data_IF_748373216889
#
_entry.id   IF_748373216889
#
_cell.length_a   1.000
_cell.length_b   1.000
_cell.length_c   1.000
_cell.angle_alpha   90.00
_cell.angle_beta   90.00
_cell.angle_gamma   90.00
#
_symmetry.space_group_name_H-M   'P 1'
#
loop_
_entity.id
_entity.type
_entity.pdbx_description
1 polymer ?
2 branched ?
3 water ?
#
# COMPACT_ATOMS: atom_id res chain seq x y z
N UNK A 1 19.84 9.08 -17.46
CA UNK A 1 20.79 8.19 -16.77
C UNK A 1 20.17 6.83 -16.44
N UNK A 2 21.01 5.93 -15.94
CA UNK A 2 20.55 4.65 -15.44
C UNK A 2 21.02 4.48 -14.00
N UNK A 3 20.30 3.63 -13.29
CA UNK A 3 20.65 3.26 -11.94
C UNK A 3 21.00 1.79 -11.88
N UNK A 4 21.82 1.45 -10.91
CA UNK A 4 22.18 0.08 -10.65
C UNK A 4 21.16 -0.52 -9.69
N UNK A 5 20.61 -1.68 -10.05
CA UNK A 5 19.61 -2.38 -9.24
C UNK A 5 20.25 -3.62 -8.64
N UNK A 6 20.16 -3.75 -7.33
CA UNK A 6 20.77 -4.86 -6.61
C UNK A 6 19.65 -5.67 -5.97
N UNK A 7 19.53 -6.93 -6.38
CA UNK A 7 18.52 -7.81 -5.86
C UNK A 7 19.17 -8.86 -4.98
N UNK A 8 18.65 -9.03 -3.78
CA UNK A 8 19.37 -9.77 -2.78
C UNK A 8 18.43 -10.60 -1.93
N UNK A 9 18.82 -11.84 -1.69
CA UNK A 9 18.13 -12.69 -0.73
C UNK A 9 19.08 -12.82 0.46
N UNK A 10 18.70 -12.23 1.56
CA UNK A 10 19.55 -12.20 2.71
C UNK A 10 19.65 -13.47 3.50
N UNK A 11 18.61 -14.27 3.50
CA UNK A 11 18.56 -15.38 4.38
C UNK A 11 17.65 -16.51 4.06
N UNK A 12 16.78 -16.34 3.09
CA UNK A 12 15.87 -17.38 2.81
C UNK A 12 16.61 -18.53 2.11
N UNK A 13 16.26 -19.76 2.43
CA UNK A 13 16.90 -20.89 1.79
C UNK A 13 16.34 -21.13 0.41
N UNK A 14 17.14 -21.71 -0.44
CA UNK A 14 16.66 -22.03 -1.73
C UNK A 14 16.65 -20.83 -2.63
N UNK A 15 15.82 -20.91 -3.62
CA UNK A 15 15.81 -19.94 -4.65
C UNK A 15 14.61 -18.98 -4.65
N UNK A 16 14.97 -17.76 -4.77
CA UNK A 16 14.05 -16.65 -4.85
C UNK A 16 14.22 -16.04 -6.22
N UNK A 17 13.11 -15.71 -6.85
CA UNK A 17 13.15 -15.03 -8.12
C UNK A 17 12.61 -13.63 -7.93
N UNK A 18 13.28 -12.69 -8.56
CA UNK A 18 12.80 -11.33 -8.65
C UNK A 18 12.26 -11.07 -10.04
N UNK A 19 11.26 -10.21 -10.11
CA UNK A 19 10.85 -9.62 -11.38
C UNK A 19 10.89 -8.11 -11.23
N UNK A 20 11.29 -7.42 -12.28
CA UNK A 20 11.25 -5.99 -12.31
C UNK A 20 10.32 -5.65 -13.45
N UNK A 21 9.20 -5.05 -13.14
CA UNK A 21 8.26 -4.66 -14.13
C UNK A 21 8.03 -3.15 -14.05
N UNK A 22 7.85 -2.51 -15.19
CA UNK A 22 7.64 -1.11 -15.25
C UNK A 22 7.13 -0.55 -16.56
N UNK A 23 6.91 0.75 -16.59
CA UNK A 23 6.53 1.44 -17.79
C UNK A 23 7.74 2.21 -18.18
N UNK A 24 8.19 1.95 -19.37
CA UNK A 24 9.36 2.58 -19.90
C UNK A 24 9.19 4.07 -19.96
N UNK A 25 10.24 4.76 -19.57
CA UNK A 25 10.22 6.20 -19.46
C UNK A 25 9.98 6.71 -20.86
N UNK A 26 9.01 7.59 -20.99
CA UNK A 26 8.62 8.15 -22.25
C UNK A 26 7.72 7.33 -23.12
N UNK A 27 8.13 6.13 -23.49
CA UNK A 27 7.29 5.31 -24.35
C UNK A 27 6.01 4.84 -23.76
N UNK A 28 6.01 4.62 -22.43
CA UNK A 28 4.90 4.06 -21.62
C UNK A 28 4.69 2.56 -21.86
N UNK A 29 5.65 1.98 -22.55
CA UNK A 29 5.60 0.59 -22.88
C UNK A 29 6.09 -0.26 -21.73
N UNK A 30 5.23 -1.18 -21.33
CA UNK A 30 5.52 -2.09 -20.31
C UNK A 30 6.84 -2.71 -20.67
N UNK A 31 7.69 -2.79 -19.68
CA UNK A 31 8.97 -3.39 -19.79
C UNK A 31 9.20 -4.27 -18.54
N UNK A 32 9.98 -5.30 -18.74
CA UNK A 32 10.43 -6.21 -17.73
C UNK A 32 11.90 -6.34 -17.83
N UNK A 33 12.54 -6.41 -16.69
CA UNK A 33 13.94 -6.63 -16.64
C UNK A 33 14.16 -8.11 -16.81
N UNK A 34 15.19 -8.45 -17.52
CA UNK A 34 15.47 -9.84 -17.77
C UNK A 34 16.63 -10.32 -16.95
N UNK A 35 16.73 -11.62 -16.79
CA UNK A 35 17.80 -12.26 -16.06
C UNK A 35 19.13 -11.92 -16.61
N UNK A 36 19.26 -11.81 -17.94
CA UNK A 36 20.48 -11.42 -18.56
C UNK A 36 20.86 -9.92 -18.44
N UNK A 37 20.01 -9.10 -17.84
CA UNK A 37 20.28 -7.69 -17.67
C UNK A 37 19.66 -6.78 -18.71
N UNK A 38 19.10 -7.40 -19.73
CA UNK A 38 18.43 -6.67 -20.79
C UNK A 38 16.98 -6.41 -20.46
N UNK A 39 16.32 -5.60 -21.23
CA UNK A 39 14.94 -5.27 -21.03
C UNK A 39 14.08 -6.02 -22.01
N UNK A 40 12.99 -6.52 -21.53
CA UNK A 40 12.06 -7.16 -22.35
C UNK A 40 10.89 -6.23 -22.50
N UNK A 41 10.72 -5.67 -23.69
CA UNK A 41 9.57 -4.84 -24.00
C UNK A 41 8.56 -5.68 -24.75
N UNK A 42 7.59 -6.29 -24.07
CA UNK A 42 6.65 -7.16 -24.77
C UNK A 42 5.85 -6.41 -25.82
N UNK A 43 5.60 -7.09 -26.94
CA UNK A 43 4.61 -6.64 -27.90
C UNK A 43 3.23 -7.03 -27.42
N UNK A 44 2.24 -6.35 -27.96
CA UNK A 44 0.86 -6.71 -27.65
C UNK A 44 0.61 -8.16 -28.06
N UNK A 45 0.03 -8.98 -27.21
CA UNK A 45 -0.18 -10.39 -27.56
C UNK A 45 -1.29 -10.56 -28.57
N UNK A 46 -1.39 -11.78 -29.09
CA UNK A 46 -2.48 -12.12 -29.98
C UNK A 46 -3.78 -12.49 -29.30
N UNK A 47 -3.77 -12.60 -27.98
CA UNK A 47 -4.97 -12.94 -27.22
C UNK A 47 -4.77 -12.44 -25.79
N UNK A 48 -5.86 -12.29 -25.04
CA UNK A 48 -5.73 -12.04 -23.61
C UNK A 48 -5.15 -13.26 -22.91
N UNK A 49 -4.68 -13.03 -21.67
CA UNK A 49 -4.10 -14.08 -20.85
C UNK A 49 -2.98 -14.81 -21.57
N UNK A 50 -2.23 -14.08 -22.38
CA UNK A 50 -1.11 -14.68 -23.09
C UNK A 50 0.10 -14.77 -22.17
N UNK A 51 0.59 -15.96 -21.87
CA UNK A 51 1.76 -16.07 -20.99
C UNK A 51 2.89 -15.17 -21.46
N UNK A 52 3.55 -14.54 -20.50
CA UNK A 52 4.72 -13.76 -20.83
C UNK A 52 5.65 -14.61 -21.69
N UNK A 53 5.94 -14.18 -22.93
CA UNK A 53 6.68 -15.06 -23.85
C UNK A 53 8.12 -15.26 -23.44
N UNK A 54 8.68 -14.36 -22.65
CA UNK A 54 10.07 -14.42 -22.23
C UNK A 54 10.09 -14.66 -20.73
N UNK A 55 11.02 -15.51 -20.26
CA UNK A 55 11.16 -15.74 -18.84
C UNK A 55 11.86 -14.52 -18.25
N UNK A 56 11.11 -13.71 -17.50
CA UNK A 56 11.70 -12.53 -16.88
C UNK A 56 11.97 -12.73 -15.40
N UNK A 57 11.73 -13.93 -14.88
CA UNK A 57 12.17 -14.27 -13.53
C UNK A 57 13.67 -14.08 -13.44
N UNK A 58 14.11 -13.27 -12.49
CA UNK A 58 15.53 -13.02 -12.27
C UNK A 58 15.96 -13.88 -11.08
N UNK A 59 16.77 -14.92 -11.30
CA UNK A 59 17.14 -15.81 -10.19
C UNK A 59 18.08 -15.09 -9.24
N UNK A 60 17.70 -15.04 -7.97
CA UNK A 60 18.58 -14.47 -6.96
C UNK A 60 19.62 -15.51 -6.58
N UNK A 61 20.86 -15.04 -6.40
CA UNK A 61 21.87 -15.80 -5.69
C UNK A 61 21.32 -16.32 -4.36
N UNK A 62 21.88 -17.43 -3.88
CA UNK A 62 21.43 -17.98 -2.63
C UNK A 62 21.59 -16.99 -1.48
N UNK A 63 20.81 -17.24 -0.43
CA UNK A 63 20.84 -16.43 0.79
C UNK A 63 22.26 -16.14 1.24
N UNK A 64 22.61 -14.87 1.28
CA UNK A 64 23.92 -14.45 1.72
C UNK A 64 24.97 -14.37 0.64
N UNK A 65 24.70 -14.88 -0.56
CA UNK A 65 25.71 -14.89 -1.61
C UNK A 65 25.95 -13.51 -2.22
N UNK A 66 25.13 -12.53 -1.85
CA UNK A 66 25.28 -11.21 -2.42
C UNK A 66 24.18 -10.94 -3.43
N UNK A 67 24.19 -9.74 -3.98
CA UNK A 67 23.09 -9.34 -4.86
C UNK A 67 23.32 -9.77 -6.30
N UNK A 68 22.22 -9.96 -7.01
CA UNK A 68 22.19 -9.84 -8.46
C UNK A 68 22.19 -8.35 -8.79
N UNK A 69 23.24 -7.86 -9.43
CA UNK A 69 23.36 -6.44 -9.73
C UNK A 69 23.20 -6.24 -11.24
N UNK A 70 22.09 -5.61 -11.63
CA UNK A 70 21.83 -5.25 -13.02
C UNK A 70 21.70 -3.74 -13.17
N UNK A 71 21.70 -3.31 -14.43
CA UNK A 71 21.42 -1.92 -14.75
C UNK A 71 19.91 -1.72 -14.79
N UNK A 72 19.43 -0.81 -13.94
CA UNK A 72 18.02 -0.47 -13.91
C UNK A 72 17.81 0.70 -14.85
N UNK A 73 17.10 0.52 -15.96
CA UNK A 73 16.75 1.67 -16.79
C UNK A 73 15.57 2.39 -16.16
N UNK A 74 15.42 3.65 -16.55
CA UNK A 74 14.35 4.44 -15.99
C UNK A 74 13.01 3.90 -16.43
N UNK A 75 12.08 3.86 -15.49
CA UNK A 75 10.76 3.31 -15.74
C UNK A 75 9.89 3.78 -14.59
N UNK A 76 8.59 3.85 -14.84
CA UNK A 76 7.68 4.32 -13.84
C UNK A 76 6.60 3.28 -13.64
N UNK A 77 5.79 3.48 -12.61
CA UNK A 77 4.78 2.49 -12.30
C UNK A 77 5.40 1.13 -12.12
N UNK A 78 6.65 1.10 -11.69
CA UNK A 78 7.50 -0.07 -11.68
C UNK A 78 7.39 -0.81 -10.36
N UNK A 79 7.74 -2.09 -10.41
CA UNK A 79 7.70 -2.97 -9.26
C UNK A 79 8.92 -3.85 -9.30
N UNK A 80 9.44 -4.18 -8.13
CA UNK A 80 10.28 -5.34 -7.96
C UNK A 80 9.45 -6.38 -7.24
N UNK A 81 9.23 -7.51 -7.89
CA UNK A 81 8.56 -8.64 -7.28
C UNK A 81 9.60 -9.61 -6.76
N UNK A 82 9.22 -10.34 -5.74
CA UNK A 82 10.00 -11.49 -5.34
C UNK A 82 9.02 -12.61 -5.18
N UNK A 83 9.49 -13.81 -5.47
CA UNK A 83 8.67 -15.00 -5.33
C UNK A 83 9.58 -16.11 -4.84
N UNK A 84 9.06 -16.88 -3.91
CA UNK A 84 9.80 -17.97 -3.33
C UNK A 84 9.43 -19.27 -3.93
N UNK A 85 10.45 -20.05 -4.24
CA UNK A 85 10.27 -21.39 -4.78
C UNK A 85 9.89 -21.35 -6.25
N UNK A 86 8.64 -21.02 -6.51
CA UNK A 86 8.17 -20.87 -7.85
C UNK A 86 8.63 -19.61 -8.56
N UNK A 87 8.14 -19.54 -9.75
CA UNK A 87 8.20 -18.29 -10.48
C UNK A 87 6.81 -17.67 -10.42
N UNK A 88 6.67 -16.48 -10.98
CA UNK A 88 5.37 -15.84 -11.08
C UNK A 88 4.92 -15.91 -12.53
N UNK A 89 3.65 -16.24 -12.72
CA UNK A 89 3.05 -16.24 -14.05
C UNK A 89 2.54 -14.85 -14.33
N UNK A 90 3.26 -14.12 -15.18
CA UNK A 90 2.77 -12.90 -15.78
C UNK A 90 2.12 -13.22 -17.12
N UNK A 91 1.05 -12.53 -17.42
CA UNK A 91 0.40 -12.69 -18.71
C UNK A 91 0.44 -11.37 -19.44
N UNK A 92 0.05 -11.39 -20.71
CA UNK A 92 -0.10 -10.18 -21.49
C UNK A 92 -1.53 -10.12 -21.99
N UNK A 93 -2.08 -8.93 -21.99
CA UNK A 93 -3.34 -8.68 -22.62
C UNK A 93 -3.09 -7.76 -23.79
N UNK A 94 -3.97 -7.74 -24.79
CA UNK A 94 -3.78 -6.81 -25.91
C UNK A 94 -3.47 -5.42 -25.40
N UNK A 95 -2.43 -4.82 -25.97
CA UNK A 95 -2.06 -3.48 -25.59
C UNK A 95 -0.66 -3.09 -26.04
N UNK A 96 0.37 -3.76 -25.48
CA UNK A 96 0.32 -4.81 -24.46
C UNK A 96 -0.02 -4.27 -23.08
N UNK A 97 -0.82 -5.04 -22.37
CA UNK A 97 -1.16 -4.75 -20.97
C UNK A 97 -0.66 -5.92 -20.13
N UNK A 98 0.37 -5.67 -19.32
CA UNK A 98 0.88 -6.71 -18.41
C UNK A 98 -0.19 -7.10 -17.40
N UNK A 99 -0.49 -8.40 -17.33
CA UNK A 99 -1.40 -8.93 -16.33
C UNK A 99 -0.54 -9.27 -15.11
N UNK A 100 -0.49 -8.34 -14.13
CA UNK A 100 0.26 -8.47 -12.89
C UNK A 100 -0.40 -9.47 -11.95
N UNK A 101 0.38 -10.26 -11.22
CA UNK A 101 -0.22 -11.14 -10.21
C UNK A 101 -1.15 -10.35 -9.31
N UNK A 102 -2.33 -10.90 -9.08
CA UNK A 102 -3.37 -10.25 -8.30
C UNK A 102 -3.33 -10.87 -6.91
N UNK A 103 -2.52 -10.27 -6.03
CA UNK A 103 -2.30 -10.82 -4.68
C UNK A 103 -3.60 -11.10 -3.94
N UNK A 104 -4.65 -10.33 -4.24
CA UNK A 104 -5.88 -10.40 -3.47
C UNK A 104 -6.93 -11.32 -4.08
N UNK A 105 -6.78 -11.71 -5.35
CA UNK A 105 -7.82 -12.50 -6.00
C UNK A 105 -7.46 -13.99 -5.94
N UNK A 106 -8.31 -14.83 -5.34
CA UNK A 106 -7.90 -16.23 -5.10
C UNK A 106 -7.76 -17.06 -6.38
N UNK A 107 -8.54 -16.74 -7.42
CA UNK A 107 -8.40 -17.41 -8.71
C UNK A 107 -7.05 -17.16 -9.37
N UNK A 108 -6.23 -16.27 -8.81
CA UNK A 108 -5.03 -15.84 -9.51
C UNK A 108 -4.04 -16.99 -9.57
N UNK A 109 -3.37 -17.18 -10.71
CA UNK A 109 -2.33 -18.23 -10.81
C UNK A 109 -1.31 -18.17 -9.71
N UNK A 110 -1.02 -16.97 -9.24
CA UNK A 110 0.03 -16.77 -8.25
C UNK A 110 -0.50 -16.73 -6.82
N UNK A 111 -1.81 -16.83 -6.64
CA UNK A 111 -2.40 -16.62 -5.32
C UNK A 111 -1.74 -17.51 -4.28
N UNK A 112 -1.69 -18.81 -4.53
CA UNK A 112 -1.03 -19.74 -3.66
C UNK A 112 0.47 -19.60 -3.56
N UNK A 113 1.06 -18.68 -4.30
CA UNK A 113 2.50 -18.57 -4.24
C UNK A 113 2.93 -17.56 -3.19
N UNK A 114 4.15 -17.74 -2.71
CA UNK A 114 4.75 -16.86 -1.73
C UNK A 114 5.48 -15.77 -2.52
N UNK A 115 4.81 -14.64 -2.67
CA UNK A 115 5.42 -13.58 -3.46
C UNK A 115 5.03 -12.21 -2.90
N UNK A 116 5.89 -11.26 -3.18
CA UNK A 116 5.72 -9.90 -2.73
C UNK A 116 6.17 -8.98 -3.83
N UNK A 117 5.94 -7.69 -3.62
CA UNK A 117 6.51 -6.70 -4.51
C UNK A 117 6.58 -5.40 -3.76
N UNK A 118 7.53 -4.56 -4.17
CA UNK A 118 7.53 -3.16 -3.81
C UNK A 118 7.44 -2.33 -5.08
N UNK A 119 6.85 -1.14 -4.94
CA UNK A 119 6.66 -0.22 -6.04
C UNK A 119 7.83 0.74 -6.08
N UNK A 120 8.20 1.15 -7.29
CA UNK A 120 9.18 2.20 -7.45
C UNK A 120 8.95 2.88 -8.79
N UNK A 121 9.63 4.00 -8.97
CA UNK A 121 9.58 4.77 -10.19
C UNK A 121 10.96 5.38 -10.33
N UNK A 122 11.51 5.28 -11.51
CA UNK A 122 12.84 5.79 -11.79
C UNK A 122 12.69 6.63 -13.04
N UNK A 123 12.78 7.93 -12.87
CA UNK A 123 12.60 8.90 -13.95
C UNK A 123 13.80 9.84 -13.88
N UNK A 124 13.95 10.83 -14.77
CA UNK A 124 15.16 11.66 -14.70
C UNK A 124 15.24 12.46 -13.41
N UNK A 125 14.11 12.68 -12.73
CA UNK A 125 14.08 13.48 -11.52
C UNK A 125 14.58 12.70 -10.30
N UNK A 126 14.14 11.45 -10.15
CA UNK A 126 14.53 10.67 -8.98
C UNK A 126 14.16 9.21 -9.17
N UNK A 127 14.89 8.33 -8.51
CA UNK A 127 14.33 7.02 -8.18
C UNK A 127 13.53 7.16 -6.90
N UNK A 128 12.25 6.83 -6.95
CA UNK A 128 11.39 6.84 -5.78
C UNK A 128 10.86 5.43 -5.59
N UNK A 129 11.29 4.79 -4.52
CA UNK A 129 10.78 3.48 -4.17
C UNK A 129 9.90 3.58 -2.94
N UNK A 130 9.01 2.61 -2.78
CA UNK A 130 8.05 2.68 -1.69
C UNK A 130 7.80 1.28 -1.15
N UNK A 131 8.18 1.07 0.10
CA UNK A 131 7.62 -0.02 0.89
C UNK A 131 6.30 0.44 1.46
N UNK A 132 5.24 -0.29 1.15
CA UNK A 132 3.90 0.16 1.48
C UNK A 132 3.08 -1.04 1.88
N UNK A 133 2.34 -0.89 2.96
CA UNK A 133 1.42 -1.91 3.43
C UNK A 133 0.00 -1.43 3.30
N UNK A 134 -0.24 -0.49 2.37
CA UNK A 134 -1.60 -0.05 2.13
C UNK A 134 -2.46 -1.22 1.66
N UNK A 135 -1.88 -2.09 0.84
CA UNK A 135 -2.66 -3.16 0.24
C UNK A 135 -2.39 -4.51 0.83
N UNK A 136 -1.13 -4.84 1.10
CA UNK A 136 -0.87 -6.18 1.58
C UNK A 136 0.46 -6.22 2.30
N UNK A 137 0.56 -7.22 3.15
CA UNK A 137 1.80 -7.67 3.76
C UNK A 137 1.96 -9.12 3.37
N UNK A 138 3.17 -9.54 3.23
CA UNK A 138 3.43 -10.88 2.82
C UNK A 138 4.44 -11.56 3.65
N UNK A 139 4.62 -12.83 3.31
CA UNK A 139 5.58 -13.72 3.85
C UNK A 139 6.95 -13.53 3.21
N UNK A 140 7.11 -12.62 2.27
CA UNK A 140 8.35 -12.34 1.68
C UNK A 140 8.60 -10.82 1.74
N UNK A 141 8.72 -10.26 2.95
CA UNK A 141 8.87 -8.82 3.11
C UNK A 141 10.11 -8.35 2.47
N UNK A 142 9.99 -7.21 1.87
CA UNK A 142 11.02 -6.57 1.15
C UNK A 142 11.57 -5.37 1.89
N UNK A 143 12.86 -5.26 1.87
CA UNK A 143 13.57 -4.16 2.39
C UNK A 143 14.37 -3.55 1.28
N UNK A 144 14.65 -2.28 1.41
CA UNK A 144 15.42 -1.61 0.41
C UNK A 144 16.35 -0.62 0.91
N UNK A 145 17.37 -0.42 0.12
CA UNK A 145 18.33 0.62 0.37
C UNK A 145 18.50 1.36 -0.94
N UNK A 146 18.43 2.68 -0.89
CA UNK A 146 18.66 3.51 -2.03
C UNK A 146 19.91 4.32 -1.76
N UNK A 147 20.94 4.09 -2.56
CA UNK A 147 22.19 4.84 -2.50
C UNK A 147 22.25 5.77 -3.70
N UNK A 148 22.42 7.05 -3.42
CA UNK A 148 22.63 8.06 -4.43
C UNK A 148 23.32 9.22 -3.77
N UNK A 149 22.70 10.40 -3.82
CA UNK A 149 23.17 11.50 -3.00
C UNK A 149 23.37 11.03 -1.57
N UNK A 150 22.32 10.49 -0.98
CA UNK A 150 22.40 9.91 0.36
C UNK A 150 22.10 8.42 0.26
N UNK A 151 22.30 7.76 1.38
CA UNK A 151 21.80 6.41 1.58
C UNK A 151 20.46 6.50 2.30
N UNK A 152 19.45 5.86 1.73
CA UNK A 152 18.16 5.73 2.37
C UNK A 152 17.89 4.25 2.51
N UNK A 153 17.39 3.85 3.67
CA UNK A 153 17.08 2.47 3.94
C UNK A 153 15.66 2.41 4.47
N UNK A 154 14.89 1.44 3.98
CA UNK A 154 13.59 1.16 4.52
C UNK A 154 13.66 -0.24 5.08
N UNK A 155 13.43 -0.36 6.37
CA UNK A 155 13.41 -1.64 7.02
C UNK A 155 12.23 -2.45 6.53
N UNK A 156 12.42 -3.74 6.30
CA UNK A 156 11.32 -4.61 5.87
C UNK A 156 10.39 -4.90 7.02
N UNK A 157 9.28 -5.56 6.70
CA UNK A 157 8.61 -6.32 7.72
C UNK A 157 9.61 -7.28 8.33
N UNK A 158 9.67 -7.37 9.66
CA UNK A 158 10.57 -8.33 10.27
C UNK A 158 10.11 -9.73 9.92
N UNK A 159 11.06 -10.66 9.97
CA UNK A 159 10.73 -12.07 9.83
C UNK A 159 9.52 -12.42 10.67
N UNK A 160 8.51 -13.03 10.02
CA UNK A 160 7.34 -13.48 10.73
C UNK A 160 6.25 -12.45 10.88
N UNK A 161 6.48 -11.22 10.40
CA UNK A 161 5.48 -10.18 10.55
C UNK A 161 4.14 -10.63 10.01
N UNK A 162 4.13 -11.28 8.85
CA UNK A 162 2.85 -11.55 8.22
C UNK A 162 2.04 -12.55 9.04
N UNK A 163 2.73 -13.50 9.68
CA UNK A 163 2.05 -14.43 10.58
C UNK A 163 1.45 -13.68 11.76
N UNK A 164 2.25 -12.80 12.38
CA UNK A 164 1.78 -11.97 13.48
C UNK A 164 0.58 -11.14 13.05
N UNK A 165 0.69 -10.50 11.89
CA UNK A 165 -0.42 -9.70 11.40
C UNK A 165 -1.63 -10.57 11.18
N UNK A 166 -1.43 -11.73 10.55
CA UNK A 166 -2.56 -12.62 10.30
C UNK A 166 -3.21 -13.07 11.61
N UNK A 167 -2.38 -13.42 12.61
CA UNK A 167 -2.91 -13.87 13.90
C UNK A 167 -3.63 -12.74 14.62
N UNK A 168 -3.01 -11.55 14.69
CA UNK A 168 -3.68 -10.41 15.31
C UNK A 168 -5.01 -10.13 14.63
N UNK A 169 -5.02 -10.12 13.30
CA UNK A 169 -6.26 -9.84 12.61
C UNK A 169 -7.28 -10.94 12.83
N UNK A 170 -6.84 -12.20 12.89
CA UNK A 170 -7.76 -13.28 13.21
C UNK A 170 -8.30 -13.12 14.62
N UNK A 171 -7.40 -12.81 15.57
CA UNK A 171 -7.82 -12.50 16.93
C UNK A 171 -8.84 -11.37 16.93
N UNK A 172 -8.54 -10.30 16.18
CA UNK A 172 -9.51 -9.22 16.06
C UNK A 172 -10.85 -9.74 15.57
N UNK A 173 -10.82 -10.57 14.53
CA UNK A 173 -12.04 -11.13 13.98
C UNK A 173 -12.78 -11.95 15.01
N UNK A 174 -12.05 -12.69 15.84
CA UNK A 174 -12.68 -13.44 16.91
C UNK A 174 -13.43 -12.50 17.84
N UNK A 175 -12.79 -11.38 18.18
CA UNK A 175 -13.40 -10.42 19.11
C UNK A 175 -14.61 -9.73 18.49
N UNK A 176 -14.45 -9.13 17.30
CA UNK A 176 -15.53 -8.30 16.76
C UNK A 176 -16.41 -9.00 15.73
N UNK A 177 -16.07 -10.22 15.32
CA UNK A 177 -16.91 -10.87 14.33
C UNK A 177 -16.81 -10.28 12.94
N UNK A 178 -15.90 -9.32 12.72
CA UNK A 178 -15.69 -8.74 11.41
C UNK A 178 -14.70 -9.59 10.60
N UNK A 179 -14.77 -9.51 9.27
CA UNK A 179 -13.99 -10.43 8.42
C UNK A 179 -12.49 -10.21 8.39
N UNK A 180 -11.88 -9.76 9.49
CA UNK A 180 -10.43 -9.50 9.45
C UNK A 180 -9.65 -10.75 9.10
N UNK A 181 -10.15 -11.91 9.53
CA UNK A 181 -9.41 -13.14 9.25
C UNK A 181 -9.42 -13.45 7.76
N UNK A 182 -10.50 -13.09 7.06
CA UNK A 182 -10.55 -13.33 5.62
C UNK A 182 -9.51 -12.53 4.87
N UNK A 183 -8.94 -11.48 5.47
CA UNK A 183 -7.83 -10.79 4.81
C UNK A 183 -6.60 -11.67 4.69
N UNK A 184 -6.60 -12.81 5.37
CA UNK A 184 -5.41 -13.67 5.42
C UNK A 184 -5.44 -14.64 4.26
N UNK A 185 -4.27 -14.91 3.70
CA UNK A 185 -4.15 -15.83 2.58
C UNK A 185 -3.09 -16.88 2.85
N UNK A 186 -3.51 -18.14 2.80
CA UNK A 186 -2.60 -19.23 3.04
C UNK A 186 -2.88 -20.34 2.05
N UNK A 187 -1.85 -21.13 1.77
CA UNK A 187 -1.96 -22.25 0.85
C UNK A 187 -2.43 -23.50 1.55
N UNK A 188 -2.37 -24.62 0.83
CA UNK A 188 -2.78 -25.91 1.38
C UNK A 188 -1.94 -26.31 2.59
N UNK A 189 -0.64 -26.00 2.55
CA UNK A 189 0.28 -26.32 3.63
C UNK A 189 -0.10 -25.64 4.95
N UNK A 190 -0.52 -24.38 4.94
CA UNK A 190 -0.86 -23.76 6.21
C UNK A 190 -0.16 -22.44 6.46
N UNK A 191 1.00 -22.25 5.83
CA UNK A 191 1.77 -21.04 6.02
C UNK A 191 1.03 -19.80 5.50
N UNK A 192 1.13 -18.70 6.23
CA UNK A 192 0.49 -17.46 5.81
C UNK A 192 1.29 -16.86 4.66
N UNK A 193 0.64 -16.62 3.53
CA UNK A 193 1.32 -16.08 2.36
C UNK A 193 1.28 -14.56 2.33
N UNK A 194 0.11 -14.03 2.62
CA UNK A 194 -0.06 -12.60 2.62
C UNK A 194 -1.29 -12.28 3.45
N UNK A 195 -1.36 -11.03 3.87
CA UNK A 195 -2.58 -10.48 4.40
C UNK A 195 -2.81 -9.18 3.63
N UNK A 196 -4.06 -8.96 3.26
CA UNK A 196 -4.42 -7.86 2.40
C UNK A 196 -5.29 -6.91 3.21
N UNK A 197 -5.21 -5.64 2.84
CA UNK A 197 -6.00 -4.65 3.53
C UNK A 197 -7.45 -4.88 3.21
N UNK A 198 -8.35 -4.37 4.07
CA UNK A 198 -9.78 -4.61 3.87
C UNK A 198 -10.30 -4.19 2.52
N UNK A 199 -9.87 -3.04 1.99
CA UNK A 199 -10.38 -2.62 0.68
C UNK A 199 -10.14 -3.67 -0.38
N UNK A 200 -9.00 -4.37 -0.32
CA UNK A 200 -8.72 -5.40 -1.30
C UNK A 200 -9.67 -6.59 -1.13
N UNK A 201 -10.18 -6.80 0.08
CA UNK A 201 -11.22 -7.80 0.29
C UNK A 201 -12.60 -7.24 0.01
N UNK A 202 -12.75 -5.92 0.00
CA UNK A 202 -14.07 -5.34 -0.18
C UNK A 202 -14.39 -5.06 -1.62
N UNK A 203 -13.37 -4.80 -2.44
CA UNK A 203 -13.59 -4.33 -3.80
C UNK A 203 -14.31 -5.34 -4.68
N UNK A 204 -14.02 -6.66 -4.61
CA UNK A 204 -14.89 -7.63 -5.30
C UNK A 204 -16.37 -7.43 -5.05
N UNK A 205 -16.76 -6.92 -3.89
CA UNK A 205 -18.16 -6.73 -3.58
C UNK A 205 -18.61 -5.29 -3.79
N UNK A 206 -17.77 -4.46 -4.40
CA UNK A 206 -18.18 -3.07 -4.63
C UNK A 206 -19.46 -3.00 -5.45
N UNK A 207 -19.60 -3.91 -6.42
CA UNK A 207 -20.81 -3.94 -7.23
C UNK A 207 -22.03 -4.38 -6.43
N UNK A 208 -21.83 -5.20 -5.40
CA UNK A 208 -22.92 -5.65 -4.51
C UNK A 208 -22.62 -5.19 -3.08
N UNK A 209 -22.90 -3.92 -2.77
CA UNK A 209 -22.52 -3.39 -1.45
C UNK A 209 -23.15 -4.15 -0.28
N UNK A 210 -24.36 -4.66 -0.45
CA UNK A 210 -25.02 -5.31 0.67
C UNK A 210 -24.36 -6.61 1.07
N UNK A 211 -23.37 -7.09 0.31
CA UNK A 211 -22.59 -8.24 0.73
C UNK A 211 -21.13 -7.90 0.99
N UNK A 212 -20.77 -6.63 0.85
CA UNK A 212 -19.40 -6.23 1.05
C UNK A 212 -18.93 -6.58 2.46
N UNK A 213 -17.80 -7.26 2.61
CA UNK A 213 -17.24 -7.43 3.96
C UNK A 213 -16.90 -6.06 4.52
N UNK A 214 -17.11 -5.91 5.83
CA UNK A 214 -16.82 -4.70 6.61
C UNK A 214 -17.81 -3.58 6.36
N UNK A 215 -18.79 -3.75 5.46
CA UNK A 215 -19.63 -2.63 5.02
C UNK A 215 -20.18 -1.80 6.18
N UNK A 216 -20.41 -2.41 7.33
CA UNK A 216 -20.99 -1.70 8.46
C UNK A 216 -20.06 -1.63 9.65
N UNK A 217 -18.77 -1.96 9.46
CA UNK A 217 -17.78 -1.77 10.50
C UNK A 217 -17.86 -0.37 11.09
N UNK A 218 -17.79 0.65 10.25
CA UNK A 218 -17.69 2.02 10.71
C UNK A 218 -19.01 2.75 10.78
N UNK A 219 -20.10 2.12 10.37
CA UNK A 219 -21.36 2.85 10.20
C UNK A 219 -21.77 3.54 11.49
N UNK A 220 -21.82 2.79 12.59
CA UNK A 220 -22.22 3.40 13.86
C UNK A 220 -21.28 4.54 14.22
N UNK A 221 -20.00 4.31 14.11
CA UNK A 221 -19.00 5.29 14.46
C UNK A 221 -19.08 6.53 13.62
N UNK A 222 -19.32 6.35 12.34
CA UNK A 222 -19.47 7.44 11.43
C UNK A 222 -20.66 8.31 11.84
N UNK A 223 -21.76 7.69 12.23
CA UNK A 223 -22.91 8.41 12.68
C UNK A 223 -22.58 9.16 13.94
N UNK A 224 -21.85 8.54 14.85
CA UNK A 224 -21.44 9.25 16.06
C UNK A 224 -20.60 10.47 15.71
N UNK A 225 -19.67 10.32 14.76
CA UNK A 225 -18.80 11.42 14.38
C UNK A 225 -19.61 12.52 13.73
N UNK A 226 -20.43 12.16 12.75
CA UNK A 226 -21.27 13.15 12.09
C UNK A 226 -22.16 13.88 13.08
N UNK A 227 -22.66 13.16 14.07
CA UNK A 227 -23.52 13.79 15.07
C UNK A 227 -22.73 14.76 15.92
N UNK A 228 -21.55 14.35 16.39
CA UNK A 228 -20.67 15.24 17.15
C UNK A 228 -20.50 16.57 16.44
N UNK A 229 -20.12 16.52 15.18
CA UNK A 229 -19.76 17.72 14.46
C UNK A 229 -20.96 18.41 13.83
N UNK A 230 -22.16 17.95 14.17
CA UNK A 230 -23.34 18.78 13.97
C UNK A 230 -23.38 19.90 14.99
N UNK A 231 -22.83 19.67 16.18
CA UNK A 231 -22.98 20.60 17.29
C UNK A 231 -21.68 21.26 17.70
N UNK A 232 -20.58 20.92 17.07
CA UNK A 232 -19.29 21.48 17.45
C UNK A 232 -18.37 21.35 16.26
N UNK A 233 -17.38 22.23 16.22
CA UNK A 233 -16.50 22.30 15.08
C UNK A 233 -15.52 21.13 15.05
N UNK A 234 -15.26 20.67 13.85
CA UNK A 234 -14.10 19.84 13.56
C UNK A 234 -13.08 20.77 12.95
N UNK A 235 -11.93 20.87 13.60
CA UNK A 235 -10.84 21.72 13.16
C UNK A 235 -9.75 20.84 12.57
N UNK A 236 -9.47 21.03 11.30
CA UNK A 236 -8.49 20.20 10.61
C UNK A 236 -7.32 21.10 10.30
N UNK A 237 -6.16 20.77 10.85
CA UNK A 237 -5.00 21.58 10.52
C UNK A 237 -4.48 21.09 9.19
N UNK A 238 -4.62 21.92 8.16
CA UNK A 238 -4.06 21.61 6.86
C UNK A 238 -2.54 21.50 6.91
N UNK A 239 -1.91 22.09 7.93
CA UNK A 239 -0.48 21.96 8.13
C UNK A 239 0.30 22.63 7.03
N UNK A 240 1.62 22.50 7.07
CA UNK A 240 2.44 23.24 6.13
C UNK A 240 2.26 24.73 6.24
N UNK A 241 1.82 25.22 7.40
CA UNK A 241 1.53 26.61 7.58
C UNK A 241 0.23 27.06 6.96
N UNK A 242 -0.55 26.15 6.39
CA UNK A 242 -1.81 26.56 5.78
C UNK A 242 -2.89 26.84 6.80
N UNK A 243 -2.67 26.46 8.05
CA UNK A 243 -3.64 26.76 9.08
C UNK A 243 -4.72 25.70 9.15
N UNK A 244 -5.63 25.93 10.07
CA UNK A 244 -6.72 25.01 10.27
C UNK A 244 -7.96 25.53 9.56
N UNK A 245 -8.80 24.60 9.15
CA UNK A 245 -10.13 24.92 8.68
C UNK A 245 -11.12 24.23 9.60
N UNK A 246 -12.14 24.98 9.99
CA UNK A 246 -13.15 24.49 10.91
C UNK A 246 -14.31 23.97 10.08
N UNK A 247 -14.83 22.83 10.48
CA UNK A 247 -15.91 22.20 9.75
C UNK A 247 -17.06 21.87 10.67
N UNK A 248 -18.24 21.79 10.08
CA UNK A 248 -19.46 21.45 10.78
C UNK A 248 -20.28 20.55 9.88
N UNK A 249 -21.01 19.63 10.48
CA UNK A 249 -21.92 18.77 9.76
C UNK A 249 -23.27 19.46 9.69
N UNK A 250 -23.77 19.65 8.47
CA UNK A 250 -25.09 20.20 8.19
C UNK A 250 -25.86 19.10 7.47
N UNK A 251 -26.81 18.48 8.17
CA UNK A 251 -27.44 17.30 7.63
C UNK A 251 -26.48 16.13 7.59
N UNK A 252 -26.03 15.77 6.40
CA UNK A 252 -25.02 14.73 6.21
C UNK A 252 -23.78 15.29 5.52
N UNK A 253 -23.72 16.59 5.31
CA UNK A 253 -22.56 17.18 4.69
C UNK A 253 -21.72 17.82 5.78
N UNK A 254 -20.51 17.31 5.95
CA UNK A 254 -19.52 18.00 6.76
C UNK A 254 -18.97 19.14 5.92
N UNK A 255 -19.19 20.37 6.35
CA UNK A 255 -18.82 21.51 5.54
C UNK A 255 -17.77 22.32 6.27
N UNK A 256 -16.67 22.59 5.60
CA UNK A 256 -15.60 23.41 6.14
C UNK A 256 -15.68 24.80 5.58
N UNK A 257 -15.20 25.77 6.36
CA UNK A 257 -14.94 27.08 5.80
C UNK A 257 -14.14 26.92 4.53
N UNK A 258 -14.49 27.73 3.53
CA UNK A 258 -14.09 27.51 2.16
C UNK A 258 -15.07 26.69 1.38
N UNK A 259 -16.20 26.31 1.97
CA UNK A 259 -17.20 25.55 1.28
C UNK A 259 -16.77 24.16 0.89
N UNK A 260 -15.73 23.63 1.52
CA UNK A 260 -15.32 22.25 1.29
C UNK A 260 -16.35 21.32 1.92
N UNK A 261 -16.91 20.45 1.10
CA UNK A 261 -17.99 19.61 1.56
C UNK A 261 -17.54 18.17 1.52
N UNK A 262 -18.01 17.41 2.51
CA UNK A 262 -17.73 15.99 2.59
C UNK A 262 -19.05 15.33 2.95
N UNK A 263 -19.58 14.51 2.05
CA UNK A 263 -20.75 13.75 2.42
C UNK A 263 -20.37 12.74 3.49
N UNK A 264 -21.39 12.21 4.14
CA UNK A 264 -21.15 11.24 5.20
C UNK A 264 -20.45 10.03 4.61
N UNK A 265 -19.34 9.59 5.19
CA UNK A 265 -18.59 8.49 4.60
C UNK A 265 -19.21 7.16 4.99
N UNK A 266 -18.76 6.12 4.31
CA UNK A 266 -19.08 4.76 4.67
C UNK A 266 -17.83 4.05 5.11
N UNK A 267 -18.02 2.88 5.73
CA UNK A 267 -16.88 1.98 5.98
C UNK A 267 -16.06 1.82 4.72
N UNK A 268 -16.71 1.64 3.56
CA UNK A 268 -15.97 1.50 2.31
C UNK A 268 -15.09 2.72 2.08
N UNK A 269 -15.66 3.92 2.23
CA UNK A 269 -14.90 5.15 2.04
C UNK A 269 -13.66 5.16 2.93
N UNK A 270 -13.86 4.88 4.23
CA UNK A 270 -12.75 4.94 5.17
C UNK A 270 -11.63 3.98 4.73
N UNK A 271 -12.02 2.78 4.33
CA UNK A 271 -11.01 1.79 3.97
C UNK A 271 -10.34 2.14 2.64
N UNK A 272 -11.12 2.47 1.61
CA UNK A 272 -10.48 2.81 0.34
C UNK A 272 -9.78 4.16 0.39
N UNK A 273 -10.26 5.10 1.21
CA UNK A 273 -9.80 6.50 1.16
C UNK A 273 -9.94 7.06 -0.26
N UNK A 274 -10.98 6.61 -0.96
CA UNK A 274 -11.07 6.94 -2.39
C UNK A 274 -12.50 6.84 -2.90
N UNK A 275 -13.50 6.79 -2.03
CA UNK A 275 -14.89 6.83 -2.43
C UNK A 275 -15.63 7.74 -1.44
N UNK A 276 -16.89 8.04 -1.75
CA UNK A 276 -17.67 8.93 -0.93
C UNK A 276 -16.97 10.26 -0.80
N UNK A 277 -16.90 10.81 0.43
CA UNK A 277 -16.21 12.09 0.62
C UNK A 277 -14.71 12.02 0.33
N UNK A 278 -14.12 10.83 0.21
CA UNK A 278 -12.69 10.71 0.00
C UNK A 278 -12.36 10.35 -1.43
N UNK A 279 -13.37 10.26 -2.29
CA UNK A 279 -13.14 10.10 -3.72
C UNK A 279 -12.21 11.21 -4.19
N UNK A 280 -11.12 10.82 -4.83
CA UNK A 280 -10.25 11.79 -5.44
C UNK A 280 -11.03 12.56 -6.50
N UNK A 281 -10.66 13.81 -6.69
CA UNK A 281 -11.31 14.61 -7.72
C UNK A 281 -10.37 15.72 -8.11
N UNK A 282 -9.91 15.76 -9.37
CA UNK A 282 -9.00 16.84 -9.79
C UNK A 282 -9.58 18.23 -9.60
N UNK A 283 -10.92 18.36 -9.59
CA UNK A 283 -11.58 19.62 -9.29
C UNK A 283 -11.35 20.09 -7.86
N UNK A 284 -10.93 19.18 -6.98
CA UNK A 284 -10.74 19.54 -5.58
C UNK A 284 -9.60 20.53 -5.44
N UNK A 285 -9.87 21.64 -4.77
CA UNK A 285 -8.81 22.56 -4.39
C UNK A 285 -7.84 21.86 -3.44
N UNK A 286 -6.64 22.46 -3.32
CA UNK A 286 -5.62 21.90 -2.44
C UNK A 286 -6.13 21.80 -1.01
N UNK A 287 -6.84 22.83 -0.54
CA UNK A 287 -7.42 22.80 0.80
C UNK A 287 -8.37 21.62 0.94
N UNK A 288 -9.33 21.47 0.00
CA UNK A 288 -10.21 20.32 0.02
C UNK A 288 -9.43 19.02 0.04
N UNK A 289 -8.36 18.94 -0.75
CA UNK A 289 -7.60 17.70 -0.78
C UNK A 289 -6.88 17.48 0.53
N UNK A 290 -6.40 18.55 1.15
CA UNK A 290 -5.75 18.44 2.45
C UNK A 290 -6.76 18.02 3.50
N UNK A 291 -7.94 18.66 3.49
CA UNK A 291 -9.03 18.26 4.35
C UNK A 291 -9.37 16.78 4.15
N UNK A 292 -9.65 16.41 2.90
CA UNK A 292 -9.93 15.03 2.55
C UNK A 292 -8.93 14.10 3.20
N UNK A 293 -7.64 14.31 2.94
CA UNK A 293 -6.60 13.44 3.46
C UNK A 293 -6.71 13.30 4.97
N UNK A 294 -6.90 14.41 5.64
CA UNK A 294 -6.82 14.39 7.10
C UNK A 294 -8.06 13.76 7.70
N UNK A 295 -9.22 14.00 7.09
CA UNK A 295 -10.46 13.41 7.57
C UNK A 295 -10.45 11.91 7.36
N UNK A 296 -10.08 11.46 6.16
CA UNK A 296 -9.91 10.02 5.94
C UNK A 296 -8.94 9.42 6.95
N UNK A 297 -7.77 10.04 7.10
CA UNK A 297 -6.81 9.52 8.06
C UNK A 297 -7.41 9.47 9.45
N UNK A 298 -8.07 10.55 9.88
CA UNK A 298 -8.65 10.57 11.21
C UNK A 298 -9.72 9.51 11.42
N UNK A 299 -10.52 9.23 10.38
CA UNK A 299 -11.49 8.15 10.47
C UNK A 299 -10.80 6.81 10.57
N UNK A 300 -9.78 6.60 9.74
CA UNK A 300 -9.04 5.35 9.78
C UNK A 300 -8.43 5.12 11.14
N UNK A 301 -7.94 6.18 11.77
CA UNK A 301 -7.28 6.11 13.05
C UNK A 301 -8.26 6.21 14.20
N UNK A 302 -9.54 6.44 13.88
CA UNK A 302 -10.60 6.53 14.89
C UNK A 302 -10.31 7.62 15.91
N UNK A 303 -9.85 8.78 15.42
CA UNK A 303 -9.66 9.93 16.31
C UNK A 303 -10.67 11.01 16.04
N UNK A 304 -11.74 10.72 15.28
CA UNK A 304 -12.67 11.78 14.91
C UNK A 304 -13.48 12.24 16.10
N UNK A 305 -13.84 11.32 16.99
CA UNK A 305 -14.61 11.67 18.18
C UNK A 305 -13.70 12.24 19.25
N UNK A 306 -12.49 11.71 19.36
CA UNK A 306 -11.61 12.02 20.46
C UNK A 306 -10.85 13.30 20.22
N UNK A 307 -10.64 13.69 18.97
CA UNK A 307 -9.78 14.83 18.65
C UNK A 307 -10.47 15.77 17.68
N UNK A 308 -11.23 16.74 18.19
CA UNK A 308 -11.89 17.70 17.31
C UNK A 308 -10.91 18.55 16.56
N UNK A 309 -9.65 18.61 16.99
CA UNK A 309 -8.63 19.27 16.19
C UNK A 309 -7.58 18.25 15.84
N UNK A 310 -7.21 18.19 14.58
CA UNK A 310 -6.27 17.18 14.15
C UNK A 310 -5.73 17.59 12.81
N UNK A 311 -4.59 17.05 12.39
CA UNK A 311 -3.81 16.02 13.10
C UNK A 311 -2.88 16.58 14.18
N UNK A 312 -2.65 17.88 14.19
CA UNK A 312 -1.74 18.44 15.17
C UNK A 312 -2.39 18.41 16.55
N UNK A 313 -1.61 18.05 17.55
CA UNK A 313 -2.17 17.76 18.85
C UNK A 313 -2.51 16.31 19.06
N UNK A 314 -2.60 15.52 17.99
CA UNK A 314 -2.76 14.08 18.17
C UNK A 314 -1.41 13.42 18.00
N UNK A 315 -1.31 12.21 18.49
CA UNK A 315 -0.12 11.41 18.23
C UNK A 315 -0.58 10.02 17.90
N UNK A 316 0.40 9.21 17.50
CA UNK A 316 0.13 7.83 17.12
C UNK A 316 -0.57 7.10 18.24
N UNK A 317 -0.24 7.45 19.49
CA UNK A 317 -0.89 6.81 20.62
C UNK A 317 -2.37 7.07 20.67
N UNK A 318 -2.87 8.08 19.95
CA UNK A 318 -4.31 8.29 19.88
C UNK A 318 -4.98 7.34 18.89
N UNK A 319 -4.21 6.77 17.96
CA UNK A 319 -4.79 6.04 16.86
C UNK A 319 -5.28 4.67 17.31
N UNK A 320 -6.35 4.23 16.65
CA UNK A 320 -6.73 2.82 16.62
C UNK A 320 -7.15 2.34 17.99
N UNK A 321 -7.76 3.22 18.76
CA UNK A 321 -8.33 2.86 20.05
C UNK A 321 -9.77 2.44 19.84
N UNK A 322 -10.22 1.48 20.65
CA UNK A 322 -11.59 1.03 20.58
C UNK A 322 -11.80 -0.10 19.59
N UNK A 323 -12.99 -0.69 19.67
CA UNK A 323 -13.26 -1.87 18.88
C UNK A 323 -13.39 -1.57 17.40
N UNK A 324 -13.94 -0.40 17.07
CA UNK A 324 -14.15 -0.02 15.68
C UNK A 324 -13.02 0.93 15.28
N UNK A 325 -12.07 0.39 14.52
CA UNK A 325 -11.02 1.18 13.93
C UNK A 325 -10.51 0.39 12.74
N UNK A 326 -9.55 0.97 12.02
CA UNK A 326 -8.90 0.24 10.94
C UNK A 326 -7.89 -0.70 11.59
N UNK A 327 -8.36 -1.88 11.97
CA UNK A 327 -7.50 -2.85 12.63
C UNK A 327 -6.42 -3.36 11.71
N UNK A 328 -6.68 -3.41 10.40
CA UNK A 328 -5.61 -3.70 9.47
C UNK A 328 -4.45 -2.74 9.72
N UNK A 329 -4.75 -1.45 9.71
CA UNK A 329 -3.67 -0.49 9.92
C UNK A 329 -3.08 -0.65 11.32
N UNK A 330 -3.93 -0.74 12.32
CA UNK A 330 -3.42 -0.92 13.68
C UNK A 330 -2.47 -2.10 13.75
N UNK A 331 -2.90 -3.24 13.21
CA UNK A 331 -2.11 -4.47 13.32
C UNK A 331 -0.87 -4.37 12.47
N UNK A 332 -0.98 -3.88 11.23
CA UNK A 332 0.21 -3.73 10.40
C UNK A 332 1.24 -2.84 11.10
N UNK A 333 0.77 -1.72 11.66
CA UNK A 333 1.67 -0.80 12.32
C UNK A 333 2.33 -1.44 13.52
N UNK A 334 1.53 -2.18 14.30
CA UNK A 334 2.07 -2.91 15.45
C UNK A 334 3.20 -3.82 15.00
N UNK A 335 3.08 -4.38 13.79
CA UNK A 335 3.97 -5.45 13.38
C UNK A 335 4.98 -5.03 12.34
N UNK A 336 5.13 -3.73 12.12
CA UNK A 336 6.08 -3.26 11.11
C UNK A 336 6.79 -2.04 11.64
N UNK A 337 8.05 -1.88 11.29
CA UNK A 337 8.86 -0.80 11.86
C UNK A 337 8.60 0.53 11.18
N UNK A 338 8.19 0.49 9.92
CA UNK A 338 8.02 1.69 9.11
C UNK A 338 7.18 1.32 7.90
N UNK A 339 6.56 2.32 7.30
CA UNK A 339 5.71 2.12 6.15
C UNK A 339 4.25 2.30 6.51
N UNK A 340 3.48 2.80 5.55
CA UNK A 340 2.08 3.12 5.73
C UNK A 340 1.21 1.90 5.57
N UNK A 341 0.07 1.92 6.25
CA UNK A 341 -0.82 0.78 6.28
C UNK A 341 -2.18 1.14 5.71
N UNK A 342 -2.38 2.40 5.34
CA UNK A 342 -3.61 2.77 4.68
C UNK A 342 -3.33 4.02 3.86
N UNK A 343 -4.22 4.37 2.92
CA UNK A 343 -3.84 5.35 1.88
C UNK A 343 -3.54 6.74 2.40
N UNK A 344 -4.13 7.16 3.50
CA UNK A 344 -3.79 8.47 4.04
C UNK A 344 -2.97 8.35 5.32
N UNK A 345 -2.21 7.27 5.44
CA UNK A 345 -1.35 7.11 6.59
C UNK A 345 -0.25 8.17 6.62
N UNK A 346 0.04 8.80 5.47
CA UNK A 346 1.02 9.86 5.43
C UNK A 346 0.56 11.10 6.19
N UNK A 347 -0.71 11.18 6.55
CA UNK A 347 -1.14 12.26 7.41
C UNK A 347 -0.49 12.06 8.77
N UNK A 348 0.37 12.99 9.15
CA UNK A 348 1.00 12.85 10.45
C UNK A 348 1.01 14.20 11.15
N UNK A 349 0.84 14.20 12.47
CA UNK A 349 0.98 15.46 13.20
C UNK A 349 2.35 16.05 12.94
N UNK A 350 2.39 17.35 12.75
CA UNK A 350 3.67 18.05 12.68
C UNK A 350 4.57 17.57 13.80
N UNK A 351 5.85 17.45 13.50
CA UNK A 351 6.84 17.03 14.46
C UNK A 351 6.84 15.54 14.77
N UNK A 352 5.74 14.83 14.50
CA UNK A 352 5.80 13.39 14.55
C UNK A 352 6.71 12.91 13.43
N UNK A 353 7.40 11.78 13.62
CA UNK A 353 8.38 11.36 12.63
C UNK A 353 7.70 10.83 11.36
N UNK A 354 8.40 10.98 10.24
CA UNK A 354 7.96 10.43 8.97
C UNK A 354 8.05 8.91 9.05
N UNK A 355 6.94 8.23 8.87
CA UNK A 355 6.94 6.79 8.94
C UNK A 355 6.62 6.18 7.59
N UNK A 356 6.80 6.94 6.51
CA UNK A 356 6.60 6.37 5.19
C UNK A 356 7.68 5.34 4.90
N UNK A 357 7.29 4.34 4.12
CA UNK A 357 8.27 3.36 3.69
C UNK A 357 8.97 3.80 2.43
N UNK A 358 8.97 5.10 2.15
CA UNK A 358 9.52 5.60 0.90
C UNK A 358 11.02 5.76 0.99
N UNK A 359 11.67 5.53 -0.13
CA UNK A 359 13.08 5.87 -0.25
C UNK A 359 13.25 6.54 -1.60
N UNK A 360 13.74 7.76 -1.61
CA UNK A 360 13.90 8.46 -2.87
C UNK A 360 15.21 9.21 -2.84
N UNK A 361 15.84 9.28 -4.01
CA UNK A 361 17.09 9.98 -4.19
C UNK A 361 17.06 10.63 -5.57
N UNK A 362 17.59 11.84 -5.66
CA UNK A 362 17.59 12.56 -6.92
C UNK A 362 18.62 12.08 -7.91
N UNK A 363 19.70 11.46 -7.43
CA UNK A 363 20.70 10.85 -8.31
C UNK A 363 21.00 9.45 -7.82
N UNK A 364 20.08 8.52 -8.05
CA UNK A 364 20.26 7.16 -7.53
C UNK A 364 21.43 6.48 -8.22
N UNK A 365 22.28 5.85 -7.43
CA UNK A 365 23.38 5.06 -7.96
C UNK A 365 23.13 3.56 -7.82
N UNK A 366 22.63 3.11 -6.67
CA UNK A 366 22.25 1.72 -6.50
C UNK A 366 20.99 1.61 -5.69
N UNK A 367 20.05 0.83 -6.21
CA UNK A 367 18.78 0.55 -5.59
C UNK A 367 18.83 -0.91 -5.15
N UNK A 368 19.19 -1.15 -3.90
CA UNK A 368 19.27 -2.49 -3.36
C UNK A 368 17.91 -2.88 -2.81
N UNK A 369 17.35 -3.93 -3.38
CA UNK A 369 16.08 -4.48 -2.94
C UNK A 369 16.37 -5.88 -2.44
N UNK A 370 15.88 -6.19 -1.24
CA UNK A 370 16.28 -7.42 -0.58
C UNK A 370 15.06 -8.10 0.02
N UNK A 371 15.13 -9.43 0.08
CA UNK A 371 14.22 -10.21 0.89
C UNK A 371 15.05 -10.89 1.98
N UNK A 372 14.35 -11.57 2.88
CA UNK A 372 15.07 -12.13 4.01
C UNK A 372 15.58 -11.06 4.98
N UNK A 373 16.51 -11.47 5.83
CA UNK A 373 17.08 -10.58 6.87
C UNK A 373 18.50 -10.96 7.28
X LIG B 1 0.87 7.20 -10.61
X LIG B 1 0.67 6.43 -9.31
X LIG B 1 1.53 5.17 -9.31
X LIG B 1 2.82 5.40 -10.11
X LIG B 1 3.21 6.88 -10.09
X LIG B 1 4.58 7.10 -10.75
X LIG B 1 0.55 6.35 -11.72
X LIG B 1 -0.72 6.14 -9.13
X LIG B 1 0.83 4.06 -9.86
X LIG B 1 3.87 4.61 -9.55
X LIG B 1 2.22 7.66 -10.75
X LIG B 1 4.76 6.16 -11.82
X LIG B 2 1.20 2.88 -9.12
X LIG B 2 0.02 1.91 -9.08
X LIG B 2 0.39 0.62 -8.35
X LIG B 2 1.72 0.07 -8.83
X LIG B 2 2.79 1.16 -8.84
X LIG B 2 4.12 0.63 -9.35
X LIG B 2 -0.39 1.60 -10.41
X LIG B 2 -0.64 -0.37 -8.57
X LIG B 2 2.14 -0.99 -7.96
X LIG B 2 2.34 2.23 -9.67
X LIG B 2 5.16 1.53 -8.98
X LIG B 3 -1.51 -0.62 -7.89
X LIG B 3 -2.83 -1.06 -8.51
X LIG B 3 -3.83 -1.53 -7.47
X LIG B 3 -3.18 -2.47 -6.46
X LIG B 3 -1.90 -1.87 -5.93
X LIG B 3 -1.23 -2.80 -4.92
X LIG B 3 -2.59 -2.12 -9.45
X LIG B 3 -4.93 -2.19 -8.11
X LIG B 3 -4.09 -2.72 -5.38
X LIG B 3 -1.02 -1.64 -7.02
X LIG B 3 -0.05 -2.18 -4.41
X LIG C 1 6.70 11.25 -5.88
X LIG C 1 5.80 10.14 -5.30
X LIG C 1 5.60 8.87 -6.15
X LIG C 1 6.20 8.95 -7.53
X LIG C 1 7.28 10.00 -7.67
X LIG C 1 7.73 10.11 -9.11
X LIG C 1 6.45 12.62 -5.55
X LIG C 1 4.57 10.55 -4.73
X LIG C 1 4.27 8.30 -6.18
X LIG C 1 6.89 7.74 -7.75
X LIG C 1 6.74 11.23 -7.27
X LIG C 1 8.92 10.86 -9.24
X LIG C 2 4.21 7.04 -5.49
X LIG C 2 2.80 6.52 -5.15
X LIG C 2 2.56 5.00 -5.14
X LIG C 2 3.60 4.32 -6.00
X LIG C 2 5.00 4.78 -5.71
X LIG C 2 6.01 4.01 -6.53
X LIG C 2 1.85 7.13 -6.03
X LIG C 2 1.27 4.53 -5.65
X LIG C 2 3.45 2.94 -5.76
X LIG C 2 5.08 6.13 -6.11
X LIG C 2 5.95 4.29 -7.91
X LIG C 3 0.26 3.92 -4.79
X LIG C 3 -1.13 3.88 -5.47
X LIG C 3 -2.22 2.93 -4.93
X LIG C 3 -1.74 1.77 -4.10
X LIG C 3 -0.55 2.28 -3.32
X LIG C 3 -0.03 1.32 -2.27
X LIG C 3 -1.03 3.79 -6.89
X LIG C 3 -3.16 2.47 -5.91
X LIG C 3 -2.81 1.30 -3.29
X LIG C 3 0.49 2.62 -4.23
X LIG C 3 0.85 2.13 -1.51
#
# INVERSE_FOLDING_TARGET
>A
ATCELALENKSLPGTVHAYVTGHEQGTDRWVLLRPDGSVYRPDSPGAPQTPLPVDCAIPLKGAGAGPVVMTLPQMYGARVYFVRDDKLDFYLNPGPSLVEPAFATPTDPNYGRTWSFCEFTFNPQQLYANISYVDLVTALPIGLTLEGDSTHTVAPLPDGAVQRIADDLTAQAASDGQPWDKLVTRGSDGQVLRVVSPQNLMAPFFDRPDQMPFRDLFTAQIDEVWEKYRSTDLRIDLQGGRGTLSGRVSGDTLTFEGGHTFVKPTSKDIFTCNHGPFANDPADSDDKKALLARIAAGFNRSIMLSHPQQPNGTTVADYYKGGVTNHWSRVVHANSPIGYAFPYDDVRPDGEPDVSGAAHDGNPRRFTVSVGS
>B hetero
1 BMA C1 C2 C3 C4 C5 C6 O1 O2 O3 O4 O5 O6
2 BMA C1 C2 C3 C4 C5 C6 O2 O3 O4 O5 O6
3 BMA C1 C2 C3 C4 C5 C6 O2 O3 O4 O5 O6
>C hetero
1 BMA C1 C2 C3 C4 C5 C6 O1 O2 O3 O4 O5 O6
2 BMA C1 C2 C3 C4 C5 C6 O2 O3 O4 O5 O6
3 BMA C1 C2 C3 C4 C5 C6 O2 O3 O4 O5 O6
#
